data_IF_954282018407
#
_entry.id   IF_954282018407
#
_cell.length_a   1.000
_cell.length_b   1.000
_cell.length_c   1.000
_cell.angle_alpha   90.00
_cell.angle_beta   90.00
_cell.angle_gamma   90.00
#
_symmetry.space_group_name_H-M   'P 1'
#
loop_
_entity.id
_entity.type
_entity.pdbx_description
1 polymer ?
#
# COMPACT_ATOMS: atom_id res chain seq x y z
N UNK A 1 -6.79 10.36 3.07
CA UNK A 1 -6.69 10.72 2.16
C UNK A 1 -7.05 9.76 1.18
N UNK A 2 -7.90 9.74 0.45
CA UNK A 2 -7.93 8.54 -0.68
C UNK A 2 -7.20 8.33 -1.98
N UNK A 3 -6.69 7.16 -2.07
CA UNK A 3 -5.78 6.89 -2.72
C UNK A 3 -6.20 7.21 -4.51
N UNK A 4 -7.59 6.72 -4.31
CA UNK A 4 -8.03 6.63 -5.67
C UNK A 4 -8.47 8.17 -6.89
N UNK A 5 -7.85 9.20 -5.52
CA UNK A 5 -7.85 10.74 -6.27
C UNK A 5 -6.47 10.58 -7.66
N UNK A 6 -5.85 9.65 -7.65
CA UNK A 6 -4.80 9.81 -8.62
C UNK A 6 -4.98 8.94 -9.30
N UNK A 7 -6.09 7.73 -9.76
CA UNK A 7 -6.87 7.04 -10.82
C UNK A 7 -6.78 7.76 -12.32
N UNK A 8 -6.83 8.79 -12.35
CA UNK A 8 -7.33 10.02 -13.50
C UNK A 8 -5.58 10.09 -14.15
N UNK A 9 -4.26 9.47 -13.21
CA UNK A 9 -3.32 10.49 -13.77
C UNK A 9 -2.65 8.85 -14.98
N UNK A 10 -2.01 9.39 -15.38
CA UNK A 10 -1.53 8.73 -16.70
C UNK A 10 0.55 8.12 -15.81
N UNK A 11 -0.24 7.08 -15.37
CA UNK A 11 0.63 5.94 -14.56
C UNK A 11 0.01 4.67 -14.88
N UNK A 12 1.03 3.68 -15.30
CA UNK A 12 0.97 2.56 -16.04
C UNK A 12 0.47 1.29 -14.64
N UNK A 13 0.80 1.47 -13.14
CA UNK A 13 0.88 0.41 -11.92
C UNK A 13 0.68 1.55 -10.86
N UNK A 14 -0.26 1.61 -10.27
CA UNK A 14 -0.58 2.20 -8.81
C UNK A 14 -0.59 1.34 -7.44
N UNK A 15 0.47 2.25 -6.90
CA UNK A 15 0.37 1.00 -5.47
C UNK A 15 0.11 1.84 -3.99
N UNK A 16 -0.28 1.26 -2.88
CA UNK A 16 -0.31 1.54 -1.81
C UNK A 16 0.38 0.35 -0.70
N UNK A 17 1.04 1.29 0.17
CA UNK A 17 2.39 0.77 0.93
C UNK A 17 1.67 1.18 2.31
N UNK A 18 1.46 -0.08 3.40
CA UNK A 18 1.07 0.55 4.75
C UNK A 18 1.63 1.50 5.21
N UNK A 19 1.52 2.58 6.20
CA UNK A 19 2.38 3.18 6.92
C UNK A 19 2.61 2.49 8.11
N UNK A 20 4.43 2.84 8.26
CA UNK A 20 4.95 2.10 9.55
C UNK A 20 4.90 2.68 10.83
N UNK A 21 5.19 2.18 11.56
CA UNK A 21 4.80 3.13 12.90
C UNK A 21 3.72 1.96 14.03
N UNK A 22 3.04 2.93 15.03
CA UNK A 22 2.66 2.42 16.42
C UNK A 22 1.47 1.67 15.56
N UNK A 23 0.67 1.42 14.62
CA UNK A 23 -0.36 1.19 13.80
C UNK A 23 0.05 0.27 12.81
N UNK A 24 1.18 -0.32 12.24
CA UNK A 24 1.93 -0.98 11.40
C UNK A 24 0.99 -2.47 11.26
N UNK A 25 0.23 -2.93 12.19
CA UNK A 25 -0.61 -4.16 11.67
C UNK A 25 -1.78 -3.56 12.07
N UNK A 26 -2.36 -2.92 12.13
CA UNK A 26 -3.65 -1.97 11.97
C UNK A 26 -3.37 -1.68 10.13
N UNK A 27 -2.13 -0.39 9.55
CA UNK A 27 -2.50 -0.57 8.10
C UNK A 27 -1.82 -1.23 7.72
N UNK A 28 -1.19 -2.43 7.69
CA UNK A 28 -1.10 -3.86 6.75
C UNK A 28 -2.67 -4.19 6.72
N UNK A 29 -3.74 -4.51 7.58
CA UNK A 29 -4.91 -5.20 7.13
C UNK A 29 -5.63 -3.90 6.52
N UNK A 30 -5.46 -2.35 6.47
CA UNK A 30 -6.40 -1.80 5.54
C UNK A 30 -5.78 -1.46 4.44
N UNK A 31 -4.77 -1.65 4.38
CA UNK A 31 -3.98 -1.56 3.18
C UNK A 31 -4.26 -3.17 2.04
N UNK A 32 -4.20 -4.59 2.88
CA UNK A 32 -4.46 -5.33 2.17
C UNK A 32 -5.96 -5.07 1.79
N UNK A 33 -7.31 -4.73 2.46
CA UNK A 33 -8.20 -4.71 2.28
C UNK A 33 -8.86 -3.40 1.06
N UNK A 34 -7.91 -2.50 0.72
CA UNK A 34 -8.22 -1.70 -0.36
C UNK A 34 -7.86 -2.56 -1.54
N UNK A 35 -6.82 -2.85 -1.56
CA UNK A 35 -6.34 -3.48 -3.09
C UNK A 35 -7.45 -5.00 -3.10
N UNK A 36 -7.25 -5.31 -2.61
CA UNK A 36 -8.83 -6.67 -2.32
C UNK A 36 -9.75 -5.82 -3.25
N UNK A 37 -10.13 -4.36 -2.70
CA UNK A 37 -11.55 -4.11 -3.53
C UNK A 37 -10.90 -3.27 -4.65
N UNK A 38 -10.13 -3.22 -4.74
CA UNK A 38 -9.57 -2.33 -5.74
C UNK A 38 -8.33 -3.10 -6.86
N UNK A 39 -8.50 -4.06 -7.31
CA UNK A 39 -7.77 -4.37 -8.15
C UNK A 39 -6.72 -3.95 -9.09
N UNK A 40 -6.81 -2.56 -9.49
CA UNK A 40 -6.24 -2.09 -9.88
C UNK A 40 -4.76 -1.60 -9.52
N UNK A 41 -4.88 -1.18 -7.87
CA UNK A 41 -3.60 -0.94 -7.07
C UNK A 41 -3.16 -2.64 -6.49
N UNK A 42 -1.68 -2.57 -5.95
CA UNK A 42 -0.78 -3.48 -5.80
C UNK A 42 -0.19 -3.09 -4.26
N UNK A 43 0.21 -3.46 -3.48
CA UNK A 43 0.73 -3.90 -2.31
C UNK A 43 1.96 -3.74 -2.68
N UNK A 44 2.50 -2.31 -2.09
CA UNK A 44 4.30 -2.36 -2.25
C UNK A 44 4.52 -3.01 -0.35
N UNK A 45 5.56 -3.91 -0.27
CA UNK A 45 5.96 -4.19 1.15
C UNK A 45 7.35 -3.15 1.44
N UNK A 46 8.04 -2.82 2.35
CA UNK A 46 9.02 -2.63 2.81
C UNK A 46 9.95 -3.87 3.06
N UNK A 47 10.61 -4.80 1.87
CA UNK A 47 10.71 -5.82 2.18
C UNK A 47 12.35 -5.66 3.02
N UNK A 48 13.09 -4.48 2.93
CA UNK A 48 14.58 -4.52 3.38
C UNK A 48 13.76 -4.08 5.39
N UNK A 49 12.68 -4.21 5.60
CA UNK A 49 12.84 -3.97 7.60
C UNK A 49 11.67 -5.42 7.43
N UNK A 50 11.41 -6.22 6.48
CA UNK A 50 11.32 -7.55 6.62
C UNK A 50 12.40 -8.43 6.89
N UNK A 51 13.06 -8.19 5.97
CA UNK A 51 14.29 -9.11 6.01
C UNK A 51 15.52 -8.53 6.86
N UNK A 52 15.20 -7.27 7.85
CA UNK A 52 16.23 -6.94 8.87
C UNK A 52 17.35 -6.16 7.93
N UNK A 53 17.52 -5.49 6.92
CA UNK A 53 18.24 -4.72 5.78
C UNK A 53 18.17 -3.40 6.05
N UNK A 54 19.40 -2.32 6.43
CA UNK A 54 19.11 -0.84 6.28
C UNK A 54 19.07 -0.71 4.87
#
# INVERSE_FOLDING_TARGET
MNPRQHEGLDFDHFFIQPMDGPNQAENIKLSEGFVKKHPQWKLSLQTHKILGIP
#
